data_IF_260450282798
#
_entry.id   IF_260450282798
#
_cell.length_a   1.000
_cell.length_b   1.000
_cell.length_c   1.000
_cell.angle_alpha   90.00
_cell.angle_beta   90.00
_cell.angle_gamma   90.00
#
_symmetry.space_group_name_H-M   'P 1'
#
loop_
_entity.id
_entity.type
_entity.pdbx_description
1 polymer ?
#
# COMPACT_ATOMS: atom_id res chain seq x y z
N UNK A 1 -18.32 23.49 32.40
CA UNK A 1 -17.47 22.45 32.72
C UNK A 1 -18.62 21.80 31.21
N UNK A 2 -17.45 21.75 30.13
CA UNK A 2 -18.06 21.02 28.87
C UNK A 2 -17.77 20.01 28.51
N UNK A 3 -19.08 19.00 28.57
CA UNK A 3 -18.84 17.95 28.28
C UNK A 3 -18.75 17.35 26.79
N UNK A 4 -17.84 16.58 26.91
CA UNK A 4 -16.81 16.17 25.47
C UNK A 4 -17.73 14.86 24.91
N UNK A 5 -18.13 14.77 23.66
CA UNK A 5 -18.88 13.55 23.21
C UNK A 5 -17.82 13.06 22.38
N UNK A 6 -17.39 11.91 22.53
CA UNK A 6 -16.90 11.17 21.62
C UNK A 6 -17.73 10.25 21.18
N UNK A 7 -17.85 10.65 19.54
CA UNK A 7 -19.04 8.98 18.71
C UNK A 7 -17.83 8.51 17.99
N UNK A 8 -17.77 7.08 18.30
CA UNK A 8 -16.85 6.07 17.33
C UNK A 8 -18.15 5.57 16.33
N UNK A 9 -18.03 5.38 14.88
CA UNK A 9 -19.06 4.97 14.09
C UNK A 9 -18.10 4.26 13.85
N UNK A 10 -18.45 2.72 13.88
CA UNK A 10 -17.78 1.23 13.27
C UNK A 10 -18.42 0.64 12.19
N UNK A 11 -17.96 0.59 10.88
CA UNK A 11 -18.37 0.31 10.02
C UNK A 11 -17.65 -1.29 9.63
N UNK A 12 -18.54 -1.81 9.29
CA UNK A 12 -17.67 -3.68 8.98
C UNK A 12 -18.07 -3.62 7.41
N UNK A 13 -17.32 -3.35 6.98
CA UNK A 13 -17.26 -3.97 5.46
C UNK A 13 -16.87 -5.10 5.13
N UNK A 14 -17.88 -5.82 4.57
CA UNK A 14 -17.50 -7.58 4.21
C UNK A 14 -16.68 -7.30 2.94
N UNK A 15 -15.44 -8.34 2.73
CA UNK A 15 -14.58 -8.21 1.46
C UNK A 15 -15.94 -8.79 0.24
N UNK A 16 -16.85 -8.54 -0.33
CA UNK A 16 -17.38 -8.61 -1.58
C UNK A 16 -16.53 -8.40 -2.68
N UNK A 17 -16.29 -9.32 -3.90
CA UNK A 17 -15.58 -9.00 -4.99
C UNK A 17 -15.95 -7.72 -5.36
N UNK A 18 -14.25 -7.18 -5.69
CA UNK A 18 -14.20 -5.61 -6.10
C UNK A 18 -14.53 -5.30 -7.12
N UNK A 19 -15.65 -4.52 -7.16
CA UNK A 19 -15.77 -4.34 -8.90
C UNK A 19 -14.51 -2.56 -8.87
N UNK A 20 -14.75 -2.86 -10.17
CA UNK A 20 -13.48 -2.74 -10.86
C UNK A 20 -12.76 -1.07 -10.06
N UNK A 21 -11.73 -0.61 -10.04
CA UNK A 21 -10.63 0.29 -9.52
C UNK A 21 -11.32 1.46 -10.61
N UNK A 22 -12.43 2.40 -10.07
CA UNK A 22 -12.67 3.38 -10.64
C UNK A 22 -11.30 4.55 -10.44
N UNK A 23 -11.23 4.78 -11.31
CA UNK A 23 -9.77 5.97 -11.06
C UNK A 23 -10.42 7.43 -10.88
N UNK A 24 -9.95 7.92 -9.55
CA UNK A 24 -9.83 8.94 -9.31
C UNK A 24 -9.91 10.06 -10.35
N UNK A 25 -11.32 10.10 -11.49
CA UNK A 25 -11.06 11.47 -12.12
C UNK A 25 -10.51 12.38 -11.32
N UNK A 26 -9.31 13.04 -11.19
CA UNK A 26 -9.07 14.68 -10.55
C UNK A 26 -10.12 15.29 -11.04
N UNK A 27 -11.28 15.76 -10.61
CA UNK A 27 -12.36 16.70 -10.76
C UNK A 27 -11.57 17.80 -10.95
N UNK A 28 -11.46 18.42 -12.31
CA UNK A 28 -10.70 20.00 -12.36
C UNK A 28 -11.78 20.89 -11.57
N UNK A 29 -11.35 21.69 -10.91
CA UNK A 29 -12.22 23.01 -10.08
C UNK A 29 -12.70 23.81 -11.14
N UNK A 30 -14.00 24.04 -11.70
CA UNK A 30 -14.53 24.34 -12.45
C UNK A 30 -14.44 25.89 -12.54
N UNK A 31 -13.42 26.13 -13.75
CA UNK A 31 -13.31 27.68 -14.17
C UNK A 31 -14.49 28.46 -14.39
N UNK A 32 -15.07 28.86 -13.41
CA UNK A 32 -16.40 29.65 -13.51
C UNK A 32 -16.04 31.18 -12.69
N UNK A 33 -15.69 32.40 -13.69
CA UNK A 33 -15.47 33.77 -13.66
C UNK A 33 -16.46 34.05 -14.67
N UNK A 34 -17.92 34.15 -14.51
CA UNK A 34 -18.33 35.21 -14.97
C UNK A 34 -18.60 36.16 -14.35
N UNK A 35 -17.99 37.60 -14.90
CA UNK A 35 -18.42 38.36 -14.53
C UNK A 35 -19.74 39.25 -15.48
N UNK A 36 -20.62 38.86 -14.53
CA UNK A 36 -21.83 39.65 -15.67
C UNK A 36 -21.76 41.09 -14.18
N UNK A 37 -21.90 42.50 -15.26
CA UNK A 37 -22.16 43.82 -14.53
C UNK A 37 -23.12 43.84 -14.04
N UNK A 38 -23.35 44.52 -13.25
CA UNK A 38 -24.54 45.68 -12.78
C UNK A 38 -24.14 47.12 -12.29
N UNK A 39 -24.79 47.79 -13.51
CA UNK A 39 -24.49 49.53 -12.64
C UNK A 39 -25.91 50.15 -11.84
N UNK A 40 -25.48 50.19 -10.66
CA UNK A 40 -26.42 50.25 -9.46
C UNK A 40 -25.74 52.21 -9.75
N UNK A 41 -26.92 53.02 -9.97
CA UNK A 41 -26.74 54.51 -9.44
C UNK A 41 -27.28 54.55 -8.28
N UNK A 42 -26.40 54.84 -7.20
CA UNK A 42 -27.64 55.13 -5.77
C UNK A 42 -26.01 55.96 -5.15
N UNK A 43 -27.30 57.01 -4.20
CA UNK A 43 -26.24 58.20 -3.69
C UNK A 43 -25.11 58.14 -3.01
N UNK A 44 -24.46 59.06 -2.87
CA UNK A 44 -23.08 59.09 -1.76
C UNK A 44 -23.47 59.06 -0.55
N UNK A 45 -23.32 57.52 0.54
CA UNK A 45 -23.46 57.39 1.71
C UNK A 45 -21.77 57.90 2.38
N UNK A 46 -21.84 58.59 3.26
CA UNK A 46 -20.55 58.67 3.82
C UNK A 46 -19.92 58.20 4.15
N UNK A 47 -18.69 57.46 3.58
CA UNK A 47 -18.11 56.69 3.74
C UNK A 47 -17.11 56.28 5.11
N UNK A 48 -18.03 54.97 5.50
CA UNK A 48 -17.38 53.96 6.80
C UNK A 48 -16.24 53.49 6.02
N UNK A 49 -14.92 54.00 6.32
CA UNK A 49 -13.30 53.22 6.42
C UNK A 49 -13.66 52.03 6.27
N UNK A 50 -13.00 51.46 5.06
CA UNK A 50 -12.89 50.07 5.29
C UNK A 50 -11.90 49.20 6.15
N UNK A 51 -12.64 48.93 7.16
CA UNK A 51 -11.49 48.55 8.14
C UNK A 51 -10.09 46.93 7.30
N UNK A 52 -9.03 47.46 8.03
CA UNK A 52 -8.09 47.02 7.23
C UNK A 52 -8.68 45.27 7.41
N UNK A 53 -8.88 44.53 6.98
CA UNK A 53 -9.16 42.63 6.78
C UNK A 53 -7.74 42.78 7.04
N UNK A 54 -7.81 41.89 8.59
CA UNK A 54 -6.58 41.14 9.26
C UNK A 54 -6.07 39.88 8.05
N UNK A 55 -4.90 40.45 7.45
CA UNK A 55 -4.24 39.37 6.84
C UNK A 55 -4.13 38.35 7.21
N UNK A 56 -4.88 36.80 7.10
CA UNK A 56 -4.19 35.16 7.68
C UNK A 56 -3.15 35.24 7.34
N UNK A 57 -2.21 34.62 8.12
CA UNK A 57 -0.99 34.15 7.32
C UNK A 57 -1.23 33.06 6.92
N UNK A 58 -0.38 33.62 5.89
CA UNK A 58 -0.60 32.21 4.45
C UNK A 58 0.62 31.14 5.45
N UNK A 59 -0.42 30.10 5.22
CA UNK A 59 0.23 28.43 5.14
C UNK A 59 1.49 28.23 4.61
N UNK A 60 2.16 28.05 5.85
CA UNK A 60 3.98 27.63 5.66
C UNK A 60 3.76 26.01 5.32
N UNK A 61 4.86 26.17 4.00
CA UNK A 61 4.39 24.63 3.29
C UNK A 61 5.32 24.33 3.72
N UNK A 62 5.92 23.11 4.35
CA UNK A 62 6.99 22.01 4.64
C UNK A 62 6.71 20.96 3.87
N UNK A 63 8.28 20.81 3.48
CA UNK A 63 8.68 19.85 2.72
C UNK A 63 9.49 18.45 3.89
N UNK A 64 8.41 17.66 3.53
CA UNK A 64 8.50 16.05 4.13
C UNK A 64 8.58 15.05 3.53
N UNK A 65 10.05 14.40 3.93
CA UNK A 65 10.40 13.42 3.27
C UNK A 65 9.45 12.10 3.57
N UNK A 66 9.07 11.56 2.62
CA UNK A 66 8.26 10.13 2.91
C UNK A 66 8.44 8.85 1.93
N UNK A 67 8.74 7.51 2.22
CA UNK A 67 9.09 6.56 1.48
C UNK A 67 7.68 5.92 0.65
N UNK A 68 8.14 5.14 -0.45
CA UNK A 68 7.16 4.97 -1.53
C UNK A 68 5.87 3.68 -1.09
N UNK A 69 5.21 3.98 0.19
CA UNK A 69 4.72 3.20 0.89
C UNK A 69 4.10 2.22 -0.46
N UNK A 70 3.38 2.52 -1.32
CA UNK A 70 3.01 1.67 -2.41
C UNK A 70 3.94 0.66 -3.07
N UNK A 71 5.39 1.12 -3.11
CA UNK A 71 6.42 -0.28 -3.52
C UNK A 71 6.81 -0.71 -2.82
N UNK A 72 6.83 -0.56 -1.28
CA UNK A 72 7.02 -1.74 0.08
C UNK A 72 6.03 -2.30 -0.18
N UNK A 73 4.43 -1.93 -0.03
CA UNK A 73 3.30 -3.05 -0.04
C UNK A 73 3.53 -4.09 -1.28
N UNK A 74 3.27 -3.37 -2.28
CA UNK A 74 3.54 -4.02 -3.25
C UNK A 74 4.58 -5.26 -3.45
N UNK A 75 5.76 -4.63 -2.87
CA UNK A 75 6.99 -5.78 -2.87
C UNK A 75 7.19 -7.10 -2.05
N UNK A 76 6.65 -6.38 -0.79
CA UNK A 76 6.03 -7.34 0.07
C UNK A 76 5.33 -8.04 -0.14
N UNK A 77 3.81 -7.52 -0.79
CA UNK A 77 3.46 -8.70 -1.18
C UNK A 77 3.56 -9.86 -1.92
N UNK A 78 4.25 -9.60 -3.46
CA UNK A 78 4.84 -10.04 -3.85
C UNK A 78 5.80 -11.17 -3.95
N UNK A 79 6.61 -10.66 -2.82
CA UNK A 79 7.34 -11.77 -2.33
C UNK A 79 7.31 -12.94 -1.32
N UNK A 80 5.96 -12.20 -0.57
CA UNK A 80 5.29 -12.84 0.65
C UNK A 80 4.42 -13.84 -0.35
N UNK A 81 3.96 -14.01 -1.18
CA UNK A 81 3.07 -14.93 -1.87
C UNK A 81 3.70 -15.50 -2.92
N UNK A 82 4.72 -14.84 -3.37
CA UNK A 82 5.55 -15.81 -4.32
C UNK A 82 6.19 -16.87 -3.61
N UNK A 83 6.65 -16.36 -2.46
CA UNK A 83 7.58 -17.46 -1.37
C UNK A 83 6.30 -18.60 -0.67
N UNK A 84 5.21 -18.23 -0.29
CA UNK A 84 4.40 -18.83 0.25
C UNK A 84 3.80 -20.16 -0.84
N UNK A 85 3.74 -19.97 -1.94
CA UNK A 85 2.97 -20.90 -2.98
C UNK A 85 4.34 -21.31 -3.25
N UNK A 86 5.62 -21.03 -3.73
CA UNK A 86 6.78 -21.99 -3.99
C UNK A 86 7.04 -22.82 -2.68
N UNK A 87 6.87 -22.61 -1.06
CA UNK A 87 7.01 -23.45 -0.32
C UNK A 87 5.69 -24.28 -0.10
N UNK A 88 4.91 -23.94 -0.90
CA UNK A 88 3.62 -24.63 -0.72
C UNK A 88 3.54 -26.00 -1.31
N UNK A 89 4.10 -25.47 -2.96
CA UNK A 89 4.36 -26.50 -3.98
C UNK A 89 5.56 -27.54 -3.06
N UNK A 90 6.62 -26.77 -2.77
CA UNK A 90 8.42 -27.76 -2.44
C UNK A 90 7.61 -28.25 -0.70
N UNK A 91 6.88 -27.73 -0.12
CA UNK A 91 6.41 -28.70 1.41
C UNK A 91 5.66 -30.18 1.06
N UNK A 92 5.98 -30.93 1.91
CA UNK A 92 5.65 -32.24 2.33
C UNK A 92 4.14 -32.55 2.80
N UNK A 93 3.52 -31.31 3.23
CA UNK A 93 2.07 -31.10 3.39
C UNK A 93 0.69 -31.92 3.10
N UNK A 94 2.04 -32.47 1.88
CA UNK A 94 0.61 -33.62 0.84
C UNK A 94 1.21 -34.57 1.11
N UNK A 95 1.00 -35.02 2.89
CA UNK A 95 0.66 -36.55 3.22
C UNK A 95 1.12 -38.00 3.15
N UNK A 96 2.43 -37.74 2.65
CA UNK A 96 3.21 -38.70 2.92
C UNK A 96 4.66 -38.97 2.85
N UNK A 97 5.37 -39.46 4.37
CA UNK A 97 5.92 -39.90 4.99
C UNK A 97 7.49 -39.84 3.74
N UNK A 98 8.55 -39.01 4.34
CA UNK A 98 9.89 -38.57 3.84
C UNK A 98 10.35 -39.83 4.57
N UNK A 99 10.34 -40.73 4.37
CA UNK A 99 10.71 -41.94 5.12
C UNK A 99 10.91 -42.79 4.21
N UNK A 100 11.32 -42.76 2.97
CA UNK A 100 12.00 -43.66 2.19
C UNK A 100 13.29 -43.66 1.99
N UNK A 101 14.26 -44.52 1.63
CA UNK A 101 15.67 -44.27 2.15
C UNK A 101 16.26 -44.69 0.31
N UNK A 102 15.95 -43.76 -0.39
CA UNK A 102 16.14 -43.47 -1.82
C UNK A 102 15.65 -41.76 -1.60
N UNK A 103 17.00 -41.04 -1.89
CA UNK A 103 17.53 -39.97 -2.53
C UNK A 103 17.37 -39.06 -1.54
N UNK A 104 18.61 -38.96 -0.32
CA UNK A 104 18.51 -37.68 0.36
C UNK A 104 18.95 -36.22 -0.48
N UNK A 105 18.97 -36.20 -1.74
CA UNK A 105 19.11 -35.13 -2.74
C UNK A 105 17.94 -34.56 -2.94
N UNK A 106 16.71 -35.06 -2.62
CA UNK A 106 15.76 -34.33 -2.81
C UNK A 106 14.83 -33.93 -1.73
N UNK A 107 15.49 -34.33 -0.38
CA UNK A 107 15.15 -33.73 1.12
C UNK A 107 16.22 -32.71 1.25
N UNK A 108 17.63 -32.33 0.55
CA UNK A 108 18.10 -31.69 0.53
C UNK A 108 17.39 -29.93 -0.22
N UNK A 109 16.83 -30.71 -1.50
CA UNK A 109 15.98 -30.13 -2.82
C UNK A 109 14.92 -29.20 -2.23
N UNK A 110 13.81 -29.91 -1.62
CA UNK A 110 13.22 -29.48 -0.64
C UNK A 110 13.04 -28.30 0.72
N UNK A 111 14.45 -28.78 1.41
CA UNK A 111 14.95 -28.26 2.68
C UNK A 111 14.77 -26.60 2.15
N UNK A 112 16.11 -25.88 0.91
CA UNK A 112 16.25 -25.26 0.53
C UNK A 112 15.51 -24.36 0.01
N UNK A 113 14.03 -25.04 -0.84
CA UNK A 113 13.27 -24.19 -1.09
C UNK A 113 12.30 -23.40 -0.10
N UNK A 114 12.47 -23.54 1.40
CA UNK A 114 12.23 -22.82 2.60
C UNK A 114 12.92 -21.38 2.60
N UNK A 115 13.91 -21.11 1.76
CA UNK A 115 15.10 -19.64 2.00
C UNK A 115 13.98 -19.02 0.44
N UNK A 116 13.60 -17.67 1.04
CA UNK A 116 13.33 -16.97 0.12
C UNK A 116 14.34 -16.35 -0.53
N UNK A 117 14.07 -16.08 -1.69
CA UNK A 117 14.84 -15.64 -2.95
C UNK A 117 16.09 -16.67 -3.22
N UNK A 118 16.74 -17.11 -2.25
CA UNK A 118 18.13 -17.59 -2.66
C UNK A 118 17.75 -19.13 -2.84
N UNK A 119 16.66 -19.51 -1.94
CA UNK A 119 15.84 -20.77 -2.71
C UNK A 119 16.25 -21.41 -3.91
N UNK A 120 15.36 -21.13 -4.79
CA UNK A 120 14.90 -21.05 -6.33
C UNK A 120 16.11 -21.22 -7.20
N UNK A 121 17.25 -20.54 -6.86
CA UNK A 121 18.53 -20.44 -7.42
C UNK A 121 19.49 -21.80 -7.16
N UNK A 122 19.41 -22.06 -5.59
CA UNK A 122 20.10 -23.43 -4.97
C UNK A 122 19.47 -24.45 -5.11
N UNK A 123 18.15 -24.62 -5.22
CA UNK A 123 17.64 -25.68 -6.25
C UNK A 123 17.81 -25.79 -7.47
N UNK A 124 17.62 -24.89 -8.44
CA UNK A 124 17.75 -25.21 -9.66
C UNK A 124 19.64 -25.61 -9.99
N UNK A 125 20.65 -25.25 -8.61
CA UNK A 125 21.63 -26.06 -8.74
C UNK A 125 21.67 -27.13 -8.53
N UNK A 126 21.16 -27.46 -7.34
CA UNK A 126 21.13 -28.96 -7.03
C UNK A 126 20.12 -30.36 -7.54
N UNK A 127 19.00 -29.55 -8.34
CA UNK A 127 18.02 -30.20 -8.70
C UNK A 127 18.84 -32.18 -8.77
N UNK A 128 17.82 -33.22 -8.54
CA UNK A 128 18.10 -34.39 -9.05
C UNK A 128 18.25 -34.55 -10.81
N UNK A 129 17.17 -33.60 -11.44
CA UNK A 129 17.22 -34.03 -12.96
C UNK A 129 17.66 -33.40 -13.46
N UNK A 130 17.74 -33.11 -14.89
CA UNK A 130 18.45 -32.23 -16.17
C UNK A 130 17.58 -30.97 -16.35
N UNK A 131 18.22 -30.22 -16.75
CA UNK A 131 17.33 -28.95 -16.84
C UNK A 131 15.95 -29.01 -17.95
N UNK A 132 15.76 -29.55 -19.02
CA UNK A 132 15.03 -29.96 -19.99
C UNK A 132 14.01 -31.37 -19.13
N UNK A 133 14.44 -32.24 -18.56
CA UNK A 133 13.89 -33.54 -18.31
C UNK A 133 12.27 -33.08 -17.28
N UNK A 134 12.14 -32.35 -16.73
CA UNK A 134 11.02 -31.93 -16.23
C UNK A 134 10.26 -30.51 -16.54
N UNK A 135 9.30 -29.71 -15.83
CA UNK A 135 9.05 -28.19 -15.67
C UNK A 135 9.46 -27.76 -14.46
N UNK A 136 10.49 -28.61 -13.86
CA UNK A 136 10.88 -27.88 -12.16
C UNK A 136 11.98 -26.32 -12.46
N UNK A 137 12.86 -26.58 -13.46
CA UNK A 137 13.59 -25.54 -14.19
C UNK A 137 12.97 -24.39 -14.38
N UNK A 138 12.11 -24.57 -15.47
CA UNK A 138 11.70 -22.84 -15.72
C UNK A 138 10.74 -22.21 -14.66
N UNK A 139 9.50 -23.42 -13.65
CA UNK A 139 9.43 -22.64 -12.26
C UNK A 139 10.02 -22.34 -11.76
N UNK A 140 11.39 -22.82 -11.25
CA UNK A 140 12.49 -22.18 -10.09
C UNK A 140 13.00 -20.88 -10.46
N UNK A 141 12.86 -20.71 -12.17
CA UNK A 141 13.45 -19.41 -12.58
C UNK A 141 12.42 -18.93 -12.49
N UNK A 142 11.27 -18.74 -13.14
CA UNK A 142 10.23 -17.84 -12.70
C UNK A 142 9.80 -17.45 -11.46
N UNK A 143 10.23 -18.32 -10.67
CA UNK A 143 9.98 -18.19 -8.63
C UNK A 143 10.92 -17.08 -8.27
N UNK A 144 12.27 -17.58 -8.64
CA UNK A 144 13.31 -16.74 -8.13
C UNK A 144 13.48 -15.30 -8.96
N UNK A 145 12.90 -15.09 -9.89
CA UNK A 145 12.48 -13.91 -10.69
C UNK A 145 11.64 -13.24 -10.24
N UNK A 146 10.36 -13.62 -9.41
CA UNK A 146 9.34 -13.06 -9.12
C UNK A 146 9.87 -12.68 -7.55
N UNK A 147 10.13 -13.42 -6.85
CA UNK A 147 10.88 -13.09 -5.40
C UNK A 147 11.68 -12.25 -5.57
N UNK A 148 12.70 -11.73 -5.93
CA UNK A 148 13.79 -10.72 -6.72
C UNK A 148 13.22 -9.67 -6.82
N UNK A 149 11.75 -9.96 -7.47
CA UNK A 149 11.62 -8.52 -7.73
C UNK A 149 10.69 -8.00 -7.01
N UNK A 150 9.86 -8.70 -6.15
CA UNK A 150 9.36 -8.30 -5.36
C UNK A 150 10.38 -7.80 -3.71
N UNK A 151 11.42 -8.04 -3.62
CA UNK A 151 12.97 -8.03 -3.05
C UNK A 151 13.11 -6.30 -3.39
N UNK A 152 13.58 -6.45 -4.92
CA UNK A 152 13.86 -4.79 -5.32
C UNK A 152 12.88 -3.79 -5.05
N UNK A 153 11.43 -4.02 -5.03
CA UNK A 153 10.20 -3.09 -4.93
C UNK A 153 10.29 -3.12 -3.31
N UNK A 154 10.63 -3.29 -2.45
CA UNK A 154 10.54 -3.59 -1.19
C UNK A 154 11.74 -3.15 -0.96
N UNK A 155 12.69 -3.19 -1.20
CA UNK A 155 14.27 -2.21 -0.89
C UNK A 155 14.09 -0.76 -1.25
N UNK A 156 13.56 -0.63 -3.02
CA UNK A 156 13.52 0.91 -3.41
C UNK A 156 12.47 1.60 -2.56
N UNK A 157 11.60 1.06 -2.23
CA UNK A 157 10.29 1.48 -2.04
C UNK A 157 10.83 2.03 -0.43
N UNK A 158 11.73 1.44 -0.02
CA UNK A 158 11.86 1.90 1.73
C UNK A 158 12.84 2.47 1.46
N UNK A 159 13.84 2.60 0.56
CA UNK A 159 15.22 3.44 0.32
C UNK A 159 14.98 4.81 -0.03
N UNK A 160 13.76 4.91 -1.60
CA UNK A 160 13.71 6.03 -1.86
C UNK A 160 12.68 6.61 -1.39
N UNK A 161 12.97 8.08 -0.89
CA UNK A 161 12.41 9.16 -0.09
C UNK A 161 11.91 10.10 -1.11
N UNK A 162 10.15 10.29 -1.20
CA UNK A 162 9.59 11.34 -2.14
C UNK A 162 9.64 12.40 -1.01
N UNK A 163 9.94 13.75 -1.57
CA UNK A 163 9.46 14.88 -0.96
C UNK A 163 8.87 15.74 -1.58
N UNK A 164 7.97 15.47 -0.38
CA UNK A 164 6.47 15.71 -0.55
C UNK A 164 6.31 17.55 0.28
N UNK A 165 5.67 18.64 -0.16
CA UNK A 165 5.16 19.37 -0.02
C UNK A 165 3.71 19.29 1.37
N UNK A 166 3.59 19.20 2.14
CA UNK A 166 2.64 19.66 3.37
C UNK A 166 2.34 21.02 3.85
N UNK A 167 1.28 21.11 3.56
CA UNK A 167 0.63 23.12 4.07
C UNK A 167 0.32 22.16 5.34
N UNK A 168 0.45 22.90 6.47
CA UNK A 168 0.58 23.22 7.71
C UNK A 168 -0.96 22.72 7.26
N UNK A 169 -1.87 21.97 8.43
CA UNK A 169 -3.21 21.66 8.57
C UNK A 169 -4.12 23.52 8.90
N UNK A 170 -4.70 23.28 7.83
CA UNK A 170 -5.67 24.91 8.06
C UNK A 170 -6.94 23.98 8.87
N UNK A 171 -6.58 23.66 10.12
CA UNK A 171 -7.36 23.85 10.77
C UNK A 171 -8.71 22.67 11.38
N UNK A 172 -8.60 21.66 11.69
CA UNK A 172 -9.67 20.14 12.11
C UNK A 172 -9.70 19.13 11.47
N UNK A 173 -9.24 18.79 10.30
CA UNK A 173 -9.26 17.57 10.10
C UNK A 173 -8.70 16.63 9.32
N UNK A 174 -8.58 15.60 10.88
CA UNK A 174 -7.70 14.46 10.87
C UNK A 174 -8.33 13.42 10.42
N UNK A 175 -7.77 12.29 9.92
CA UNK A 175 -8.31 11.33 9.35
C UNK A 175 -7.26 10.07 9.44
N UNK A 176 -7.05 9.07 10.64
CA UNK A 176 -6.61 8.31 10.41
C UNK A 176 -7.10 6.87 10.65
N UNK A 177 -6.57 5.87 9.08
CA UNK A 177 -7.04 4.74 9.08
C UNK A 177 -5.58 3.57 9.39
N UNK A 178 -6.76 2.82 10.30
CA UNK A 178 -6.19 2.01 11.21
C UNK A 178 -6.31 0.50 10.38
N UNK A 179 -5.37 -0.69 10.05
CA UNK A 179 -5.73 -1.87 10.26
C UNK A 179 -6.75 -2.56 11.60
N UNK A 180 -7.50 -2.90 11.32
CA UNK A 180 -8.06 -3.90 12.53
C UNK A 180 -8.18 -5.43 12.51
N UNK A 181 -7.42 -6.17 12.89
CA UNK A 181 -7.44 -7.89 13.68
C UNK A 181 -8.38 -7.88 14.64
N UNK A 182 -9.01 -9.26 14.52
CA UNK A 182 -9.89 -9.83 15.89
C UNK A 182 -10.15 -11.17 15.56
N UNK A 183 -10.52 -11.90 16.64
CA UNK A 183 -10.09 -13.79 16.38
C UNK A 183 -11.02 -14.18 15.19
N UNK A 184 -11.85 -13.38 14.76
CA UNK A 184 -12.96 -13.94 13.43
C UNK A 184 -12.62 -12.90 12.05
N UNK A 185 -12.46 -11.79 12.46
CA UNK A 185 -12.28 -11.09 11.21
C UNK A 185 -11.44 -9.74 11.19
N UNK A 186 -10.60 -9.48 9.97
CA UNK A 186 -9.58 -8.53 9.97
C UNK A 186 -10.17 -7.24 9.02
N UNK A 187 -10.36 -6.02 9.02
CA UNK A 187 -10.69 -4.66 8.89
C UNK A 187 -9.98 -3.56 8.64
N UNK A 188 -10.66 -2.33 8.35
CA UNK A 188 -10.39 -1.09 8.37
C UNK A 188 -11.10 -0.24 9.02
N UNK A 189 -10.48 1.09 10.21
CA UNK A 189 -10.99 1.82 10.53
C UNK A 189 -10.70 2.92 10.22
N UNK A 190 -11.70 4.14 10.25
CA UNK A 190 -11.75 5.30 9.98
C UNK A 190 -11.55 6.24 11.26
N UNK A 191 -10.85 6.91 12.00
CA UNK A 191 -10.62 7.86 13.17
C UNK A 191 -10.44 8.67 12.39
N UNK A 192 -11.55 9.79 12.79
CA UNK A 192 -11.43 11.38 12.46
C UNK A 192 -11.30 12.41 13.79
N UNK A 193 -10.96 13.29 13.45
CA UNK A 193 -11.40 14.36 14.21
C UNK A 193 -11.52 15.46 13.06
N UNK A 194 -12.73 16.31 13.75
CA UNK A 194 -13.87 17.13 12.75
C UNK A 194 -14.09 18.68 13.96
#
# INVERSE_FOLDING_TARGET
MSTRVTLAVIFVVSLGALPGVARAQYAQPPQGYGQQQQPYYGQPQPYAQPQPYAQQPAPQARTVRRPIIGLIVSGAVMLGVSWLIHGAIVSPFAGWSIDSGFNGRWDTFRSLGLVPVAGPWIQLAIKPTGFTEDGWAPYLVLDGVLQAAGLVMLVLGASIQNETTVYADAGGFELAVLPTAGDGAAGVAALGRF
#
